data_IF_468330359252
#
_entry.id   IF_468330359252
#
_cell.length_a   1.000
_cell.length_b   1.000
_cell.length_c   1.000
_cell.angle_alpha   90.00
_cell.angle_beta   90.00
_cell.angle_gamma   90.00
#
_symmetry.space_group_name_H-M   'P 1'
#
loop_
_entity.id
_entity.type
_entity.pdbx_description
1 polymer ?
#
# COMPACT_ATOMS: atom_id res chain seq x y z
N UNK A 1 6.24 30.52 35.28
CA UNK A 1 5.64 29.78 34.01
C UNK A 1 5.51 28.36 33.60
N UNK A 2 4.72 27.63 33.35
CA UNK A 2 5.08 25.79 33.61
C UNK A 2 5.05 25.92 31.84
N UNK A 3 6.34 25.21 31.38
CA UNK A 3 6.16 24.48 30.27
C UNK A 3 5.17 23.70 29.95
N UNK A 4 4.68 23.54 28.79
CA UNK A 4 3.86 22.33 28.75
C UNK A 4 4.34 21.23 27.44
N UNK A 5 5.01 20.64 28.07
CA UNK A 5 5.71 19.37 27.16
C UNK A 5 4.62 18.52 26.44
N UNK A 6 4.32 18.94 24.98
CA UNK A 6 3.87 18.04 24.20
C UNK A 6 4.38 17.15 24.22
N UNK A 7 3.92 15.46 24.55
CA UNK A 7 4.32 14.24 23.95
C UNK A 7 4.85 14.39 22.28
N UNK A 8 5.30 13.99 22.17
CA UNK A 8 6.04 13.92 20.76
C UNK A 8 5.33 12.01 20.24
N UNK A 9 4.50 11.94 20.38
CA UNK A 9 4.09 10.73 19.90
C UNK A 9 4.58 9.95 18.69
N UNK A 10 5.87 9.60 18.74
CA UNK A 10 6.20 8.76 17.33
C UNK A 10 5.36 7.79 16.55
N UNK A 11 4.54 8.38 16.19
CA UNK A 11 3.70 7.83 14.81
C UNK A 11 4.84 6.52 14.04
N UNK A 12 3.79 5.83 13.77
CA UNK A 12 4.57 4.88 12.98
C UNK A 12 4.33 5.41 11.46
N UNK A 13 5.07 4.96 10.44
CA UNK A 13 5.04 5.16 9.38
C UNK A 13 3.33 5.12 8.60
N UNK A 14 2.21 4.26 8.56
CA UNK A 14 1.27 4.27 8.72
C UNK A 14 0.32 5.43 9.10
N UNK A 15 0.66 5.54 10.25
CA UNK A 15 0.00 6.45 11.14
C UNK A 15 -0.07 8.09 10.31
N UNK A 16 1.52 8.52 10.35
CA UNK A 16 1.83 9.91 9.60
C UNK A 16 1.35 9.35 7.91
N UNK A 17 1.07 8.59 7.52
CA UNK A 17 0.41 8.27 5.54
C UNK A 17 -1.34 8.17 6.09
N UNK A 18 -1.35 7.96 6.79
CA UNK A 18 -3.23 7.93 7.10
C UNK A 18 -3.66 9.15 7.38
N UNK A 19 -2.55 10.05 8.64
CA UNK A 19 -2.88 11.93 8.79
C UNK A 19 -2.48 12.13 8.01
N UNK A 20 -2.03 12.14 7.07
CA UNK A 20 -1.74 13.15 5.99
C UNK A 20 -2.19 12.89 4.35
N UNK A 21 -2.28 11.51 4.39
CA UNK A 21 -3.12 11.06 2.72
C UNK A 21 -4.38 10.02 2.96
N UNK A 22 -4.95 9.66 3.96
CA UNK A 22 -6.19 8.99 4.66
C UNK A 22 -7.39 10.07 4.01
N UNK A 23 -8.18 9.27 3.32
CA UNK A 23 -9.83 9.87 3.36
C UNK A 23 -10.41 9.21 2.61
N UNK A 24 -11.82 9.14 2.44
CA UNK A 24 -12.74 8.13 2.26
C UNK A 24 -12.08 7.24 0.74
N UNK A 25 -12.20 6.37 1.05
CA UNK A 25 -11.90 5.26 -0.01
C UNK A 25 -10.44 4.74 0.12
N UNK A 26 -9.78 5.39 1.09
CA UNK A 26 -8.36 5.41 1.16
C UNK A 26 -7.35 5.31 2.30
N UNK A 27 -7.50 4.00 2.87
CA UNK A 27 -6.81 4.14 4.40
C UNK A 27 -5.43 3.12 3.98
N UNK A 28 -4.69 4.16 5.26
CA UNK A 28 -3.04 3.20 5.70
C UNK A 28 -2.91 2.51 6.82
N UNK A 29 -2.43 1.21 6.69
CA UNK A 29 -2.62 0.47 7.94
C UNK A 29 -1.63 -0.29 8.32
N UNK A 30 -1.40 -1.28 9.32
CA UNK A 30 -0.10 -2.29 9.29
C UNK A 30 -0.67 -3.97 9.30
N UNK A 31 -0.70 -4.54 8.23
CA UNK A 31 -1.27 -6.03 8.09
C UNK A 31 0.23 -6.69 7.92
N UNK A 32 0.21 -7.72 8.95
CA UNK A 32 1.28 -8.59 9.60
C UNK A 32 2.18 -7.49 9.78
N UNK A 33 2.43 -6.32 10.31
CA UNK A 33 3.67 -5.46 10.69
C UNK A 33 3.91 -5.27 9.13
N UNK A 34 3.72 -5.05 8.05
CA UNK A 34 4.19 -4.53 6.97
C UNK A 34 2.65 -3.71 6.72
N UNK A 35 3.22 -1.92 6.67
CA UNK A 35 2.94 -0.58 5.90
C UNK A 35 2.28 -0.81 4.41
N UNK A 36 0.94 -0.82 4.56
CA UNK A 36 -0.09 -1.36 3.24
C UNK A 36 -1.31 -0.08 2.93
N UNK A 37 -1.90 0.48 2.23
CA UNK A 37 -2.36 1.01 1.40
C UNK A 37 -3.72 0.25 0.98
N UNK A 38 -5.08 0.56 1.92
CA UNK A 38 -6.08 0.10 0.70
C UNK A 38 -7.15 0.95 0.17
N UNK A 39 -7.44 0.45 -1.05
CA UNK A 39 -8.27 1.84 -1.75
C UNK A 39 -9.58 0.73 -1.83
N UNK A 40 -10.79 1.70 -1.49
CA UNK A 40 -12.01 1.07 -2.06
C UNK A 40 -12.82 2.33 -2.34
N UNK A 41 -13.56 1.53 -3.72
CA UNK A 41 -14.50 2.94 -4.69
C UNK A 41 -16.00 1.99 -4.21
N UNK A 42 -16.83 3.05 -4.53
CA UNK A 42 -18.27 2.84 -4.32
C UNK A 42 -18.81 1.99 -5.11
N UNK A 43 -18.53 2.15 -6.69
CA UNK A 43 -18.87 1.11 -7.62
C UNK A 43 -18.14 -0.94 -7.39
N UNK A 44 -18.04 -0.83 -6.30
CA UNK A 44 -17.24 -1.65 -5.48
C UNK A 44 -16.00 -2.70 -5.17
N UNK A 45 -15.12 -1.68 -6.30
CA UNK A 45 -13.92 -2.02 -6.70
C UNK A 45 -12.91 -1.85 -5.49
N UNK A 46 -12.14 -2.66 -5.15
CA UNK A 46 -11.08 -2.52 -3.65
C UNK A 46 -9.09 -2.99 -4.50
N UNK A 47 -8.61 -1.99 -4.46
CA UNK A 47 -6.95 -2.69 -4.40
C UNK A 47 -6.51 -2.64 -2.61
N UNK A 48 -5.69 -3.58 -2.74
CA UNK A 48 -4.50 -3.48 -1.18
C UNK A 48 -2.86 -3.47 -1.89
N UNK A 49 -2.21 -2.34 -1.77
CA UNK A 49 -0.81 -2.48 -1.87
C UNK A 49 0.01 -2.21 -0.47
N UNK A 50 0.82 -3.01 -0.65
CA UNK A 50 2.31 -2.83 0.22
C UNK A 50 3.44 -2.35 -0.48
N UNK A 51 3.49 -1.01 0.55
CA UNK A 51 4.04 -0.33 0.77
C UNK A 51 5.71 -0.24 1.13
N UNK A 52 5.92 -1.25 1.41
CA UNK A 52 7.71 -1.73 1.61
C UNK A 52 8.26 -1.95 -0.01
N UNK A 53 7.53 -2.77 -0.86
CA UNK A 53 8.25 -3.14 -1.93
C UNK A 53 7.23 -2.69 -3.12
N UNK A 54 6.23 -2.00 -3.20
CA UNK A 54 5.52 -1.84 -4.16
C UNK A 54 4.88 -2.66 -4.47
N UNK A 55 4.17 -4.05 -3.75
CA UNK A 55 3.59 -5.24 -4.26
C UNK A 55 2.05 -4.96 -4.04
N UNK A 56 1.05 -4.90 -5.21
CA UNK A 56 -0.23 -5.29 -5.26
C UNK A 56 -0.54 -6.84 -4.97
N UNK A 57 -0.67 -6.53 -3.50
CA UNK A 57 -1.08 -8.03 -2.96
C UNK A 57 -2.47 -8.14 -3.35
N UNK A 58 -3.48 -7.44 -3.60
CA UNK A 58 -5.48 -7.55 -4.04
C UNK A 58 -5.30 -7.10 -4.72
N UNK A 59 -5.98 -7.05 -5.77
CA UNK A 59 -7.02 -6.41 -6.66
C UNK A 59 -8.47 -6.97 -6.74
N UNK A 60 -9.60 -6.48 -6.62
CA UNK A 60 -10.92 -7.01 -7.20
C UNK A 60 -11.82 -5.69 -7.57
N UNK A 61 -11.86 -5.67 -9.05
CA UNK A 61 -12.48 -4.94 -9.74
C UNK A 61 -13.50 -5.21 -9.88
N UNK A 62 -14.88 -4.08 -10.00
CA UNK A 62 -16.01 -4.10 -10.98
C UNK A 62 -16.05 -4.41 -12.66
N UNK A 63 -16.65 -5.93 -12.61
CA UNK A 63 -16.31 -6.45 -13.94
C UNK A 63 -17.77 -7.59 -14.28
N UNK A 64 -18.11 -7.09 -14.77
CA UNK A 64 -19.67 -7.44 -15.07
C UNK A 64 -19.16 -9.32 -16.18
N UNK A 65 -18.46 -9.88 -15.54
CA UNK A 65 -18.12 -11.22 -15.69
C UNK A 65 -19.14 -12.47 -15.80
N UNK A 66 -19.68 -12.18 -14.50
CA UNK A 66 -21.10 -12.85 -13.92
C UNK A 66 -21.71 -11.96 -13.08
N UNK A 67 -23.29 -12.29 -12.45
CA UNK A 67 -24.10 -11.77 -11.68
C UNK A 67 -22.94 -11.03 -10.36
N UNK A 68 -23.64 -9.66 -10.03
CA UNK A 68 -22.99 -9.02 -8.85
C UNK A 68 -21.22 -9.07 -8.95
N UNK A 69 -20.56 -8.93 -9.85
CA UNK A 69 -19.46 -9.17 -10.39
C UNK A 69 -18.27 -8.10 -9.88
N UNK A 70 -18.07 -8.57 -8.59
CA UNK A 70 -17.19 -8.35 -7.60
C UNK A 70 -16.15 -9.75 -7.36
N UNK A 71 -15.35 -10.21 -8.24
CA UNK A 71 -14.22 -11.16 -8.33
C UNK A 71 -12.65 -10.99 -8.12
N UNK A 72 -12.01 -11.42 -7.10
CA UNK A 72 -10.73 -10.66 -7.02
C UNK A 72 -10.22 -11.50 -8.24
N UNK A 73 -9.14 -10.51 -8.49
CA UNK A 73 -8.55 -11.52 -10.42
C UNK A 73 -6.89 -11.52 -10.09
N UNK A 74 -6.21 -10.25 -8.77
CA UNK A 74 -4.90 -10.45 -8.55
C UNK A 74 -4.72 -10.63 -7.14
N UNK A 75 -4.22 -11.81 -6.05
CA UNK A 75 -3.84 -12.07 -4.94
C UNK A 75 -2.81 -12.37 -4.84
N UNK A 76 -2.44 -12.57 -3.70
CA UNK A 76 -1.55 -12.91 -2.93
C UNK A 76 -1.18 -14.39 -2.23
N UNK A 77 -0.41 -15.59 -2.08
CA UNK A 77 -0.46 -16.92 -1.52
C UNK A 77 1.02 -16.64 -0.37
N UNK A 78 0.48 -16.91 0.75
CA UNK A 78 1.95 -17.46 1.37
C UNK A 78 2.82 -18.24 0.41
N UNK A 79 4.06 -17.89 1.03
CA UNK A 79 5.27 -18.91 0.15
C UNK A 79 5.62 -19.72 1.08
N UNK A 80 5.10 -19.93 2.44
CA UNK A 80 5.78 -21.26 2.98
C UNK A 80 6.73 -20.14 4.23
N UNK A 81 7.38 -19.18 4.08
CA UNK A 81 8.23 -18.76 4.60
C UNK A 81 8.31 -18.49 5.96
N UNK A 82 9.19 -18.93 7.04
CA UNK A 82 9.14 -18.45 8.44
C UNK A 82 8.73 -17.17 8.99
N UNK A 83 9.05 -16.18 8.25
CA UNK A 83 9.18 -14.80 8.52
C UNK A 83 7.50 -13.93 8.41
N UNK A 84 6.68 -14.97 7.49
CA UNK A 84 4.91 -14.89 7.40
C UNK A 84 4.94 -13.35 6.18
N UNK A 85 6.14 -12.70 5.50
CA UNK A 85 6.26 -11.51 5.32
C UNK A 85 5.95 -11.76 3.62
N UNK A 86 6.72 -12.67 3.02
CA UNK A 86 6.69 -13.36 1.83
C UNK A 86 5.73 -13.71 1.73
N UNK A 87 5.69 -13.39 0.29
CA UNK A 87 4.51 -14.21 -0.39
C UNK A 87 4.29 -14.48 -1.76
N UNK A 88 3.77 -15.40 -2.56
CA UNK A 88 3.96 -15.29 -4.28
C UNK A 88 2.40 -14.97 -4.88
N UNK A 89 2.47 -14.43 -5.88
CA UNK A 89 1.74 -14.21 -6.77
C UNK A 89 1.36 -12.37 -6.94
N UNK A 90 0.48 -11.74 -7.23
CA UNK A 90 0.61 -10.05 -6.69
C UNK A 90 1.10 -9.50 -8.47
N UNK A 91 1.26 -8.29 -8.06
CA UNK A 91 1.61 -7.50 -9.73
C UNK A 91 2.26 -6.49 -8.73
N UNK A 92 4.10 -6.73 -8.66
CA UNK A 92 5.23 -6.11 -8.32
C UNK A 92 6.09 -5.34 -9.69
N UNK A 93 6.64 -4.64 -9.28
CA UNK A 93 7.53 -3.91 -10.24
C UNK A 93 8.89 -4.25 -10.62
N UNK A 94 9.48 -5.52 -10.92
CA UNK A 94 10.81 -5.38 -11.28
C UNK A 94 11.94 -4.57 -11.54
N UNK A 95 12.76 -3.68 -11.40
CA UNK A 95 13.55 -2.82 -12.05
C UNK A 95 15.08 -3.96 -12.14
N UNK A 96 15.09 -4.45 -13.42
CA UNK A 96 16.61 -5.13 -13.36
C UNK A 96 17.35 -4.12 -13.71
N UNK A 97 19.03 -4.32 -13.29
CA UNK A 97 19.67 -3.45 -14.61
C UNK A 97 19.73 -2.05 -14.29
N UNK A 98 19.40 -1.40 -13.56
CA UNK A 98 19.42 0.20 -13.14
C UNK A 98 21.22 0.45 -13.41
N UNK A 99 21.81 0.44 -13.91
CA UNK A 99 23.21 0.73 -13.76
C UNK A 99 23.84 1.99 -13.07
N UNK A 100 22.58 2.16 -12.83
CA UNK A 100 22.67 3.65 -11.69
C UNK A 100 22.99 3.58 -10.10
N UNK A 101 24.60 3.47 -9.90
CA UNK A 101 25.19 3.60 -8.69
C UNK A 101 24.09 4.95 -8.36
N UNK A 102 23.53 4.69 -6.84
CA UNK A 102 23.33 6.12 -6.13
C UNK A 102 24.56 6.96 -6.21
N UNK A 103 24.29 8.66 -5.46
CA UNK A 103 25.58 9.15 -5.44
C UNK A 103 26.71 8.58 -4.72
N UNK A 104 26.55 7.79 -3.79
CA UNK A 104 27.99 7.13 -3.13
C UNK A 104 28.33 5.39 -3.39
N UNK A 105 27.67 5.01 -4.96
CA UNK A 105 28.28 3.99 -5.36
C UNK A 105 27.55 2.73 -5.07
N UNK A 106 26.45 2.86 -4.17
CA UNK A 106 25.54 1.79 -3.76
C UNK A 106 24.59 1.65 -4.89
N UNK A 107 23.87 0.02 -5.63
CA UNK A 107 22.98 -0.46 -5.98
C UNK A 107 22.00 0.18 -5.96
N UNK A 108 21.08 1.18 -7.12
CA UNK A 108 20.12 1.44 -7.08
C UNK A 108 18.78 -0.13 -6.73
N UNK A 109 17.75 0.28 -5.92
CA UNK A 109 16.65 -1.36 -5.89
C UNK A 109 15.19 -0.72 -5.95
N UNK A 110 14.26 -1.05 -6.29
CA UNK A 110 13.27 -0.04 -6.11
C UNK A 110 12.51 -0.91 -4.51
N UNK A 111 13.20 -0.86 -3.50
CA UNK A 111 12.46 -1.64 -2.41
C UNK A 111 12.51 -0.01 -1.47
N UNK A 112 12.55 1.06 -1.82
CA UNK A 112 12.36 2.17 -1.32
C UNK A 112 11.00 2.73 -2.03
N UNK A 113 9.73 3.44 -1.85
CA UNK A 113 8.59 3.74 -1.69
C UNK A 113 8.38 4.82 -1.10
N UNK A 114 8.02 6.18 -1.29
CA UNK A 114 7.15 7.01 -1.00
C UNK A 114 6.11 7.27 -1.38
N UNK A 115 4.64 7.38 -0.77
CA UNK A 115 3.61 7.86 -0.80
C UNK A 115 3.93 9.87 -1.58
N UNK A 116 3.60 10.08 -3.09
CA UNK A 116 3.75 11.41 -3.06
C UNK A 116 2.47 12.06 -3.34
N UNK A 117 1.33 11.68 -3.28
CA UNK A 117 0.71 11.83 -3.58
C UNK A 117 -0.51 11.07 -3.96
N UNK A 118 -1.70 11.11 -3.70
CA UNK A 118 -3.03 10.51 -3.31
C UNK A 118 -4.23 11.18 -4.03
N UNK A 119 -5.12 10.68 -4.87
CA UNK A 119 -5.90 11.05 -5.51
C UNK A 119 -7.42 10.53 -5.64
N UNK A 120 -8.92 10.47 -5.06
CA UNK A 120 -10.13 9.66 -4.97
C UNK A 120 -10.87 10.25 -4.93
N UNK A 121 -11.88 10.42 -5.95
CA UNK A 121 -12.49 11.25 -6.00
C UNK A 121 -13.50 10.59 -5.10
N UNK A 122 -14.50 11.60 -4.83
CA UNK A 122 -15.42 11.45 -3.58
C UNK A 122 -16.84 10.81 -4.04
N UNK A 123 -16.71 10.51 -5.12
CA UNK A 123 -18.45 10.23 -5.71
C UNK A 123 -18.10 8.66 -5.96
N UNK A 124 -16.65 8.49 -6.34
CA UNK A 124 -16.10 7.02 -6.15
C UNK A 124 -16.19 6.57 -5.23
N UNK A 125 -15.75 7.50 -3.84
CA UNK A 125 -15.12 6.34 -3.00
C UNK A 125 -15.75 6.09 -1.79
N UNK A 126 -15.47 5.08 -0.63
CA UNK A 126 -16.56 3.91 -0.16
C UNK A 126 -15.89 4.62 1.41
N UNK A 127 -17.00 4.13 2.36
CA UNK A 127 -16.99 4.54 3.81
C UNK A 127 -16.30 3.64 5.01
#
# INVERSE_FOLDING_TARGET
>A
MAASSSPLLSSSPPQLLEQKFGRKGVKFTQLNGIPTVELAVRNGSSLQLRLSDGLVTSYKPKVYWKDDGFQEIVYTVPDGSADGASVKGGIGLVLNNLSRTKRDGSTWSASQWDVKHVESDSIDAVQ
#
